data_IF_377235793524
#
_entry.id   IF_377235793524
#
_cell.length_a   1.000
_cell.length_b   1.000
_cell.length_c   1.000
_cell.angle_alpha   90.00
_cell.angle_beta   90.00
_cell.angle_gamma   90.00
#
_symmetry.space_group_name_H-M   'P 1'
#
loop_
_entity.id
_entity.type
_entity.pdbx_description
1 polymer ?
#
# COMPACT_ATOMS: atom_id res chain seq x y z
N UNK A 1 10.88 -29.64 -0.11
CA UNK A 1 11.08 -28.01 1.12
C UNK A 1 10.83 -26.71 0.45
N UNK A 2 11.86 -26.75 -0.89
CA UNK A 2 11.88 -25.38 -1.46
C UNK A 2 10.81 -24.17 -1.98
N UNK A 3 9.66 -25.42 -2.15
CA UNK A 3 8.50 -24.80 -2.31
C UNK A 3 7.79 -24.33 -1.70
N UNK A 4 7.21 -24.45 -0.50
CA UNK A 4 7.15 -24.15 1.05
C UNK A 4 7.98 -23.20 1.26
N UNK A 5 9.20 -23.30 1.22
CA UNK A 5 9.86 -22.06 1.88
C UNK A 5 9.72 -20.60 1.15
N UNK A 6 9.80 -20.86 -0.30
CA UNK A 6 9.75 -19.81 -1.21
C UNK A 6 8.21 -19.53 -1.30
N UNK A 7 6.84 -19.89 -0.77
CA UNK A 7 5.39 -19.58 -0.82
C UNK A 7 5.50 -18.56 0.30
N UNK A 8 6.02 -18.94 1.72
CA UNK A 8 5.99 -18.34 3.05
C UNK A 8 7.17 -16.96 2.75
N UNK A 9 7.77 -17.04 2.18
CA UNK A 9 8.49 -15.68 1.98
C UNK A 9 7.63 -15.18 1.12
N UNK A 10 7.31 -15.40 0.38
CA UNK A 10 6.08 -14.35 -0.78
C UNK A 10 4.83 -14.47 0.00
N UNK A 11 4.55 -14.79 0.82
CA UNK A 11 3.57 -14.39 1.61
C UNK A 11 4.07 -13.26 2.50
N UNK A 12 4.63 -13.65 3.53
CA UNK A 12 5.22 -12.19 3.92
C UNK A 12 5.96 -11.25 3.43
N UNK A 13 6.82 -11.28 1.93
CA UNK A 13 6.72 -9.93 1.07
C UNK A 13 5.37 -9.05 1.23
N UNK A 14 4.19 -10.19 0.65
CA UNK A 14 2.82 -9.54 0.70
C UNK A 14 2.30 -8.64 1.53
N UNK A 15 2.19 -9.06 2.78
CA UNK A 15 2.18 -8.38 4.18
C UNK A 15 2.68 -6.77 4.30
N UNK A 16 4.36 -7.25 3.85
CA UNK A 16 5.22 -5.87 3.97
C UNK A 16 4.56 -4.81 2.89
N UNK A 17 4.16 -5.56 1.76
CA UNK A 17 3.37 -4.62 0.59
C UNK A 17 2.38 -3.81 1.26
N UNK A 18 1.34 -4.67 1.71
CA UNK A 18 -0.08 -3.98 1.92
C UNK A 18 0.43 -3.38 3.10
N UNK A 19 1.36 -3.38 4.56
CA UNK A 19 1.78 -2.90 5.22
C UNK A 19 1.89 -0.83 4.52
N UNK A 20 3.15 -1.24 3.18
CA UNK A 20 3.69 -0.35 2.58
C UNK A 20 2.58 0.75 1.93
N UNK A 21 1.74 -0.27 1.53
CA UNK A 21 0.55 0.67 0.39
C UNK A 21 0.01 1.99 1.84
N UNK A 22 -0.57 1.20 2.94
CA UNK A 22 -1.31 1.85 4.14
C UNK A 22 -0.48 3.06 4.80
N UNK A 23 0.54 2.92 4.95
CA UNK A 23 1.67 3.93 5.43
C UNK A 23 2.06 5.11 4.27
N UNK A 24 2.41 4.43 3.41
CA UNK A 24 2.48 5.81 1.48
C UNK A 24 0.86 6.49 1.78
N UNK A 25 -0.35 5.61 1.70
CA UNK A 25 -1.80 6.80 1.37
C UNK A 25 -1.61 7.74 2.74
N UNK A 26 -1.34 7.21 3.87
CA UNK A 26 -1.29 7.96 4.95
C UNK A 26 -0.64 8.59 5.18
N UNK A 27 0.95 8.93 4.61
CA UNK A 27 1.65 9.72 4.68
C UNK A 27 1.47 11.01 3.42
N UNK A 28 0.84 10.46 2.35
CA UNK A 28 0.42 11.39 1.01
C UNK A 28 -0.92 11.88 1.55
N UNK A 29 -1.86 11.62 2.51
CA UNK A 29 -3.11 12.60 3.00
C UNK A 29 -2.58 13.35 4.12
N UNK A 30 -1.37 13.14 4.57
CA UNK A 30 -0.64 14.07 5.94
C UNK A 30 -0.15 15.21 5.31
N UNK A 31 0.60 15.08 4.05
CA UNK A 31 1.33 16.02 3.57
C UNK A 31 0.44 17.06 2.62
N UNK A 32 -0.77 16.40 1.84
CA UNK A 32 -1.58 17.14 1.11
C UNK A 32 -2.48 18.07 2.39
N UNK A 33 -2.84 17.47 3.60
CA UNK A 33 -2.75 18.37 4.50
C UNK A 33 -2.38 19.58 4.53
N UNK A 34 -1.25 19.08 5.47
CA UNK A 34 -0.44 20.26 5.34
C UNK A 34 -0.21 21.15 4.44
N UNK A 35 0.11 21.07 3.26
CA UNK A 35 0.28 21.37 2.10
C UNK A 35 -1.07 22.81 1.98
N UNK A 36 -2.40 22.03 2.25
CA UNK A 36 -3.47 22.78 1.94
C UNK A 36 -3.25 23.85 3.39
N UNK A 37 -3.17 23.66 4.10
CA UNK A 37 -3.03 24.71 5.49
C UNK A 37 -1.89 25.26 5.13
N UNK A 38 -0.21 25.17 4.58
CA UNK A 38 0.39 26.07 4.10
C UNK A 38 -0.47 27.26 2.90
N UNK A 39 -1.12 26.53 2.39
CA UNK A 39 -2.40 27.66 1.22
C UNK A 39 -3.07 28.37 1.47
N UNK A 40 -3.69 28.19 2.79
CA UNK A 40 -4.77 28.60 3.24
C UNK A 40 -3.88 29.59 3.79
N UNK A 41 -2.71 29.88 4.41
CA UNK A 41 -2.19 31.00 4.65
C UNK A 41 -1.36 32.46 3.73
N UNK A 42 -1.30 31.49 2.39
CA UNK A 42 -0.95 32.31 1.30
C UNK A 42 -2.44 33.03 0.76
N UNK A 43 -3.45 32.43 0.83
CA UNK A 43 -4.92 33.05 0.44
C UNK A 43 -5.51 33.80 1.22
N UNK A 44 -5.13 34.14 2.14
CA UNK A 44 -5.39 35.11 3.10
C UNK A 44 -5.33 36.93 2.82
N UNK A 45 -4.72 36.86 1.60
CA UNK A 45 -4.49 38.40 0.34
C UNK A 45 -6.06 38.28 -0.21
N UNK A 46 -6.44 39.43 0.22
CA UNK A 46 -7.51 39.79 -0.22
C UNK A 46 -7.24 39.77 -1.82
N UNK A 47 -8.53 39.45 -2.72
CA UNK A 47 -8.07 39.72 -4.24
C UNK A 47 -7.99 41.35 -5.15
N UNK A 48 -8.71 42.05 -3.94
CA UNK A 48 -8.91 43.39 -4.09
C UNK A 48 -7.72 43.89 -3.56
N UNK A 49 -6.56 43.72 -3.02
CA UNK A 49 -5.37 44.47 -2.39
C UNK A 49 -4.87 45.53 -3.86
N UNK A 50 -4.80 45.26 -5.16
CA UNK A 50 -4.59 46.08 -5.87
C UNK A 50 -5.40 47.26 -6.41
N UNK A 51 -6.84 47.88 -5.54
CA UNK A 51 -6.79 48.78 -5.78
C UNK A 51 -7.06 49.56 -4.22
N UNK A 52 -6.73 49.21 -3.08
CA UNK A 52 -6.89 49.83 -2.05
C UNK A 52 -5.71 50.96 -2.09
N UNK A 53 -5.92 52.00 -1.76
CA UNK A 53 -5.49 53.13 -1.38
C UNK A 53 -4.03 53.49 -1.15
N UNK A 54 -4.36 52.08 0.42
CA UNK A 54 -3.23 52.46 1.63
C UNK A 54 -2.67 51.29 1.61
N UNK A 55 -1.51 50.92 1.72
CA UNK A 55 -0.62 49.39 2.03
C UNK A 55 -1.62 49.02 3.25
N UNK A 56 -2.20 48.29 3.07
CA UNK A 56 -2.79 47.01 4.09
C UNK A 56 -1.64 46.38 4.40
N UNK A 57 -1.05 46.80 5.76
CA UNK A 57 -0.31 45.36 5.97
C UNK A 57 -1.14 44.51 6.39
N UNK A 58 -1.06 43.46 5.50
CA UNK A 58 -1.23 41.75 5.70
C UNK A 58 -0.26 41.25 6.49
N UNK A 59 -0.98 40.80 7.83
CA UNK A 59 -0.22 40.16 8.66
C UNK A 59 -0.21 38.70 8.24
N UNK A 60 1.11 38.49 7.17
CA UNK A 60 1.05 37.31 6.52
C UNK A 60 1.78 36.62 7.82
N UNK A 61 1.41 35.42 8.90
CA UNK A 61 1.72 35.36 9.91
C UNK A 61 2.90 33.72 9.07
N UNK A 62 4.05 34.24 9.14
CA UNK A 62 5.52 33.64 8.44
C UNK A 62 5.96 32.61 9.30
N UNK A 63 5.28 32.59 10.65
CA UNK A 63 5.80 31.68 11.60
C UNK A 63 4.69 30.16 11.44
N UNK A 64 3.89 30.41 11.40
CA UNK A 64 2.61 29.50 10.96
C UNK A 64 2.63 28.42 9.80
N UNK A 65 3.06 29.69 8.44
CA UNK A 65 3.32 29.06 7.20
C UNK A 65 4.81 28.09 7.16
N UNK A 66 5.79 28.46 7.97
CA UNK A 66 6.73 28.48 7.90
C UNK A 66 6.72 26.94 8.82
N UNK A 67 6.33 26.91 9.55
CA UNK A 67 6.12 25.68 10.73
C UNK A 67 5.09 24.41 9.95
N UNK A 68 3.89 24.80 8.93
CA UNK A 68 3.23 24.20 8.34
C UNK A 68 4.10 23.50 7.09
N UNK A 69 4.90 24.72 6.08
CA UNK A 69 5.80 24.37 5.16
C UNK A 69 6.93 22.89 5.84
N UNK A 70 7.83 23.16 7.12
CA UNK A 70 8.36 22.51 7.56
C UNK A 70 7.84 21.15 7.86
N UNK A 71 6.79 20.98 8.08
CA UNK A 71 6.21 19.81 8.93
C UNK A 71 5.54 18.84 7.67
N UNK A 72 4.93 19.51 6.60
CA UNK A 72 5.05 18.85 4.99
C UNK A 72 6.23 18.46 4.31
N UNK A 73 7.35 18.99 4.51
CA UNK A 73 8.40 18.51 4.36
C UNK A 73 9.21 17.82 4.86
N UNK A 74 9.03 17.27 6.10
CA UNK A 74 9.12 16.56 7.32
C UNK A 74 8.71 14.86 7.08
N UNK A 75 7.04 15.08 6.50
CA UNK A 75 6.41 14.18 6.16
C UNK A 75 6.36 13.43 4.73
N UNK A 76 6.74 14.12 4.12
CA UNK A 76 7.77 13.84 2.83
C UNK A 76 8.93 12.90 3.17
N UNK A 77 9.93 13.66 4.10
CA UNK A 77 11.03 12.76 4.20
C UNK A 77 10.84 11.34 5.16
N UNK A 78 9.68 10.93 5.52
CA UNK A 78 9.30 10.25 6.45
C UNK A 78 8.97 9.13 5.70
N UNK A 79 8.20 8.96 4.20
CA UNK A 79 7.59 8.77 3.25
C UNK A 79 8.97 7.73 2.61
N UNK A 80 10.22 7.89 3.23
CA UNK A 80 11.13 7.30 2.46
C UNK A 80 12.08 5.87 2.74
N UNK A 81 10.80 5.52 4.14
CA UNK A 81 10.53 4.25 4.73
C UNK A 81 10.85 3.28 3.42
N UNK A 82 11.25 2.12 4.14
CA UNK A 82 11.53 0.42 2.44
C UNK A 82 10.20 0.03 2.73
N UNK A 83 9.57 0.40 3.54
CA UNK A 83 7.93 -0.02 3.59
C UNK A 83 7.05 0.82 2.62
N UNK A 84 7.30 1.90 2.51
CA UNK A 84 6.32 3.11 1.65
C UNK A 84 6.98 2.93 0.95
N UNK A 85 8.12 3.00 0.59
CA UNK A 85 8.99 2.94 -0.92
C UNK A 85 8.39 1.54 -1.64
N UNK A 86 8.45 0.11 -1.00
CA UNK A 86 7.68 -1.01 -1.69
C UNK A 86 6.22 -0.97 -2.04
N UNK A 87 5.37 -0.26 -1.07
CA UNK A 87 3.49 -0.23 -1.61
C UNK A 87 3.51 1.16 -2.30
N UNK A 88 4.44 2.28 -2.62
CA UNK A 88 4.51 3.18 -3.87
C UNK A 88 4.86 2.73 -5.07
N UNK A 89 5.82 1.75 -5.11
CA UNK A 89 6.60 1.28 -6.09
C UNK A 89 5.13 0.23 -6.56
N UNK A 90 4.69 -0.81 -5.72
CA UNK A 90 3.66 -1.43 -6.09
C UNK A 90 2.14 -0.91 -6.83
N UNK A 91 1.96 0.39 -5.75
CA UNK A 91 0.75 0.93 -6.36
C UNK A 91 1.20 1.48 -8.10
N UNK A 92 1.95 2.31 -8.54
CA UNK A 92 3.01 2.49 -9.09
C UNK A 92 2.16 1.36 -10.58
N UNK A 93 2.67 0.48 -10.60
CA UNK A 93 2.80 -0.72 -11.26
C UNK A 93 1.63 -1.30 -11.54
N UNK A 94 0.93 -1.61 -10.32
CA UNK A 94 -0.51 -2.24 -10.51
C UNK A 94 -1.75 -0.86 -10.83
N UNK A 95 -1.57 0.12 -10.95
CA UNK A 95 -2.30 1.27 -11.61
C UNK A 95 -3.28 1.79 -10.13
N UNK A 96 -3.47 2.75 -9.61
CA UNK A 96 -4.05 3.16 -8.46
C UNK A 96 -5.33 2.68 -7.74
N UNK A 97 -6.20 2.54 -9.02
CA UNK A 97 -7.27 1.85 -7.91
C UNK A 97 -7.59 0.88 -8.09
N UNK A 98 -6.33 -0.46 -8.41
CA UNK A 98 -6.62 -1.82 -8.59
C UNK A 98 -5.30 -2.30 -7.62
N UNK A 99 -4.46 -1.69 -6.74
CA UNK A 99 -3.88 -2.23 -6.18
C UNK A 99 -3.75 -3.30 -5.15
N UNK A 100 -4.29 -2.71 -4.43
CA UNK A 100 -5.31 -4.25 -3.35
C UNK A 100 -6.17 -5.54 -4.00
N UNK A 101 -6.64 -5.38 -5.05
CA UNK A 101 -7.36 -6.57 -5.79
C UNK A 101 -6.06 -7.19 -6.45
N UNK A 102 -5.18 -6.89 -7.23
CA UNK A 102 -4.02 -7.30 -7.51
C UNK A 102 -3.44 -8.18 -6.23
N UNK A 103 -2.90 -7.21 -5.00
CA UNK A 103 -2.04 -8.10 -4.21
C UNK A 103 -2.93 -9.39 -3.10
N UNK A 104 -4.42 -8.68 -3.26
CA UNK A 104 -5.66 -9.89 -2.98
C UNK A 104 -5.24 -11.47 -4.07
N UNK A 105 -5.16 -11.18 -4.93
CA UNK A 105 -5.27 -12.18 -6.13
C UNK A 105 -3.77 -12.86 -5.78
N UNK A 106 -2.92 -11.94 -5.59
CA UNK A 106 -1.43 -12.60 -5.59
C UNK A 106 -1.17 -13.10 -4.14
N UNK A 107 -2.01 -13.17 -3.22
CA UNK A 107 -2.04 -13.36 -2.00
C UNK A 107 -2.08 -14.93 -2.01
N UNK A 108 -3.97 -15.28 -2.28
CA UNK A 108 -4.63 -15.94 -2.76
C UNK A 108 -4.15 -17.03 -3.64
N UNK A 109 -3.67 -16.85 -4.46
CA UNK A 109 -2.65 -17.37 -5.34
C UNK A 109 -1.32 -18.05 -5.17
N UNK A 110 -0.81 -17.25 -4.26
CA UNK A 110 -0.07 -17.72 -3.29
C UNK A 110 -0.21 -19.02 -2.45
N UNK A 111 -1.28 -18.83 -1.80
CA UNK A 111 -1.68 -19.79 -0.49
C UNK A 111 -2.22 -20.93 -1.05
N UNK A 112 -2.96 -20.48 -2.22
CA UNK A 112 -3.00 -22.04 -3.19
C UNK A 112 -1.87 -23.04 -3.40
N UNK A 113 -0.62 -22.41 -3.57
CA UNK A 113 0.31 -23.01 -3.96
C UNK A 113 1.39 -23.59 -2.27
N UNK A 114 0.72 -23.02 -1.74
CA UNK A 114 1.36 -23.39 -0.29
C UNK A 114 0.64 -24.51 0.68
N UNK A 115 -0.48 -24.21 0.03
CA UNK A 115 -1.78 -25.23 1.01
C UNK A 115 -1.14 -26.96 -0.02
N UNK A 116 -1.32 -26.59 -1.22
CA UNK A 116 -0.77 -28.06 -2.23
C UNK A 116 0.79 -28.58 -1.92
N UNK A 117 1.61 -27.88 -1.70
CA UNK A 117 2.86 -28.12 -1.55
C UNK A 117 2.81 -28.88 0.12
N UNK A 118 2.25 -28.43 0.88
CA UNK A 118 2.01 -28.75 2.26
C UNK A 118 1.10 -30.03 1.70
N UNK A 119 -0.21 -30.16 1.24
CA UNK A 119 -1.00 -31.38 1.29
C UNK A 119 0.10 -32.97 0.58
N UNK A 120 0.99 -32.33 -0.68
CA UNK A 120 1.71 -33.06 -1.34
C UNK A 120 2.73 -33.65 0.03
N UNK A 121 3.61 -32.52 0.96
CA UNK A 121 4.55 -33.33 1.71
C UNK A 121 3.62 -34.26 2.79
N UNK A 122 2.69 -34.02 3.04
CA UNK A 122 1.94 -35.05 4.09
C UNK A 122 1.21 -35.93 3.53
N UNK A 123 1.26 -36.22 2.13
CA UNK A 123 0.94 -37.56 1.68
C UNK A 123 2.27 -38.36 1.25
N UNK A 124 3.38 -37.31 1.12
CA UNK A 124 4.53 -38.55 1.06
C UNK A 124 5.17 -38.72 2.38
N UNK A 125 4.94 -37.72 3.49
CA UNK A 125 4.98 -38.54 4.75
C UNK A 125 4.35 -39.48 5.08
N UNK A 126 2.99 -39.63 4.73
CA UNK A 126 2.24 -41.01 5.21
C UNK A 126 2.57 -41.69 4.47
N UNK A 127 2.81 -41.63 3.20
CA UNK A 127 3.62 -42.84 2.33
C UNK A 127 4.35 -43.59 2.79
N UNK A 128 5.61 -42.49 3.63
CA UNK A 128 6.89 -43.29 4.20
C UNK A 128 6.76 -43.93 5.54
N UNK A 129 5.71 -43.54 6.27
CA UNK A 129 5.36 -44.30 7.46
C UNK A 129 4.18 -45.25 7.11
N UNK A 130 3.97 -45.82 6.08
CA UNK A 130 3.41 -46.76 5.90
C UNK A 130 1.32 -47.06 6.09
N UNK A 131 1.19 -45.48 5.98
CA UNK A 131 -0.12 -44.87 6.12
C UNK A 131 -0.71 -44.86 4.89
N UNK A 132 -1.96 -44.84 4.78
CA UNK A 132 -2.88 -44.80 4.14
C UNK A 132 -2.77 -43.09 3.66
N UNK A 133 -2.38 -43.06 2.31
CA UNK A 133 -1.89 -41.43 1.80
C UNK A 133 -3.03 -40.99 1.31
N UNK A 134 -3.99 -39.75 2.20
CA UNK A 134 -5.05 -38.92 1.68
C UNK A 134 -5.10 -38.87 0.04
N UNK A 135 -6.29 -38.79 -0.49
CA UNK A 135 -6.10 -38.61 -2.03
C UNK A 135 -5.45 -37.20 -2.29
N UNK A 136 -4.88 -36.72 -3.63
CA UNK A 136 -4.58 -35.95 -4.13
C UNK A 136 -5.59 -34.96 -3.91
N UNK A 137 -5.50 -33.63 -3.21
CA UNK A 137 -6.61 -32.64 -3.41
C UNK A 137 -7.05 -31.95 -4.90
N UNK A 138 -7.41 -32.17 -5.28
CA UNK A 138 -7.82 -31.51 -6.83
C UNK A 138 -8.71 -30.07 -6.06
N UNK A 139 -7.80 -28.89 -5.67
CA UNK A 139 -8.80 -27.38 -6.13
C UNK A 139 -8.46 -27.42 -7.42
N UNK A 140 -9.87 -27.62 -7.78
CA UNK A 140 -10.57 -27.03 -8.92
C UNK A 140 -11.23 -25.81 -9.02
N UNK A 141 -10.07 -24.57 -8.76
CA UNK A 141 -11.04 -23.55 -8.72
C UNK A 141 -10.87 -22.94 -10.33
N UNK A 142 -11.85 -23.58 -10.55
CA UNK A 142 -12.35 -23.06 -12.23
C UNK A 142 -13.61 -21.98 -12.35
N UNK A 143 -12.19 -20.72 -12.03
CA UNK A 143 -13.76 -19.47 -12.19
C UNK A 143 -13.69 -18.86 -13.66
N UNK A 144 -14.34 -19.75 -14.16
CA UNK A 144 -14.85 -20.51 -15.26
C UNK A 144 -16.34 -19.74 -15.54
N UNK A 145 -16.81 -18.55 -14.54
CA UNK A 145 -18.49 -18.53 -14.00
C UNK A 145 -18.65 -17.41 -13.77
N UNK A 146 -17.84 -16.37 -14.28
CA UNK A 146 -18.18 -14.70 -13.94
C UNK A 146 -18.96 -14.06 -14.92
N UNK A 147 -20.32 -13.78 -15.36
CA UNK A 147 -21.04 -13.40 -16.03
C UNK A 147 -20.14 -12.01 -16.30
N UNK A 148 -19.95 -11.46 -17.75
CA UNK A 148 -19.33 -10.11 -17.80
C UNK A 148 -20.51 -9.19 -17.60
N UNK A 149 -20.47 -8.52 -16.87
CA UNK A 149 -21.39 -7.31 -16.50
C UNK A 149 -20.99 -6.18 -16.96
#
# INVERSE_FOLDING_TARGET
MDRITAAYWRLRRVGRVEAGIFAWKRYEELAERAEREARSYELDVPADASQAPQPQVFDFDKERYGAALSRALQMRKEQEDENATLGRTFIRDAGTANAFSKLSRYETAIERQLYRALHELERRQAARLGGNAPPPQVVDGDVSGMPEV
#
